data_IF_020030494315
#
_entry.id   IF_020030494315
#
_cell.length_a   1.000
_cell.length_b   1.000
_cell.length_c   1.000
_cell.angle_alpha   90.00
_cell.angle_beta   90.00
_cell.angle_gamma   90.00
#
_symmetry.space_group_name_H-M   'P 1'
#
loop_
_entity.id
_entity.type
_entity.pdbx_description
1 polymer ?
#
# COMPACT_ATOMS: atom_id res chain seq x y z
N UNK A 1 0.75 16.19 -20.02
CA UNK A 1 -0.19 15.50 -19.52
C UNK A 1 -0.43 13.96 -19.10
N UNK A 2 -0.41 13.56 -17.63
CA UNK A 2 0.15 11.77 -17.38
C UNK A 2 -1.11 10.88 -18.49
N UNK A 3 -0.76 10.35 -19.02
CA UNK A 3 -0.88 9.16 -20.02
C UNK A 3 -2.42 8.45 -19.18
N UNK A 4 -3.64 8.46 -19.01
CA UNK A 4 -4.94 8.00 -18.20
C UNK A 4 -5.19 6.62 -18.16
N UNK A 5 -3.81 5.82 -18.50
CA UNK A 5 -4.04 4.21 -18.40
C UNK A 5 -2.86 3.67 -17.76
N UNK A 6 -2.05 4.58 -16.96
CA UNK A 6 -1.39 3.28 -16.21
C UNK A 6 -1.91 3.14 -14.63
N UNK A 7 -1.62 1.90 -14.32
CA UNK A 7 -1.67 1.53 -12.87
C UNK A 7 -1.23 3.23 -11.67
N UNK A 8 -1.65 2.84 -10.82
CA UNK A 8 -1.30 3.89 -9.66
C UNK A 8 -0.36 3.24 -8.38
N UNK A 9 0.94 3.15 -8.31
CA UNK A 9 2.12 2.49 -7.36
C UNK A 9 1.91 3.18 -6.46
N UNK A 10 1.76 2.36 -5.18
CA UNK A 10 1.37 3.44 -3.73
C UNK A 10 2.65 2.30 -3.13
N UNK A 11 3.63 3.21 -2.88
CA UNK A 11 4.93 2.53 -1.44
C UNK A 11 4.16 3.30 -0.14
N UNK A 12 4.11 1.76 0.57
CA UNK A 12 4.11 1.90 2.15
C UNK A 12 4.65 2.93 2.71
N UNK A 13 5.83 2.75 2.19
CA UNK A 13 7.28 3.60 2.57
C UNK A 13 7.95 4.56 1.61
N UNK A 14 8.87 5.94 2.45
CA UNK A 14 8.79 6.50 1.40
C UNK A 14 10.10 5.87 0.91
N UNK A 15 10.18 6.25 -0.68
CA UNK A 15 11.04 5.89 -1.64
C UNK A 15 12.90 5.89 -1.15
N UNK A 16 12.95 6.43 -0.46
CA UNK A 16 14.43 6.60 -0.03
C UNK A 16 14.73 5.41 1.25
N UNK A 17 13.43 5.25 1.74
CA UNK A 17 13.40 3.87 2.61
C UNK A 17 13.67 2.34 1.71
N UNK A 18 13.84 2.68 0.53
CA UNK A 18 14.58 1.41 -0.20
C UNK A 18 15.26 1.97 -1.56
N UNK A 19 16.06 2.97 -1.15
CA UNK A 19 17.53 3.31 -1.94
C UNK A 19 16.85 3.72 -2.96
N UNK A 20 15.84 4.73 -2.99
CA UNK A 20 15.42 5.06 -4.88
C UNK A 20 15.82 6.46 -4.55
N UNK A 21 15.96 7.21 -5.22
CA UNK A 21 15.54 8.92 -5.91
C UNK A 21 14.58 8.68 -6.44
N UNK A 22 13.70 9.53 -6.13
CA UNK A 22 12.03 9.98 -6.87
C UNK A 22 11.94 11.12 -6.91
N UNK A 23 11.87 11.57 -7.91
CA UNK A 23 11.77 13.34 -8.34
C UNK A 23 10.47 13.83 -7.77
N UNK A 24 10.32 14.82 -7.08
CA UNK A 24 9.00 15.06 -6.48
C UNK A 24 8.34 15.92 -7.17
N UNK A 25 7.10 15.27 -8.27
CA UNK A 25 6.17 16.02 -8.59
C UNK A 25 5.48 16.55 -8.04
N UNK A 26 4.55 16.29 -7.44
CA UNK A 26 3.44 16.80 -6.04
C UNK A 26 3.35 16.56 -5.21
N UNK A 27 2.35 17.18 -4.22
CA UNK A 27 2.47 17.10 -2.78
C UNK A 27 0.71 17.17 -2.57
N UNK A 28 0.21 16.16 -2.02
CA UNK A 28 -1.55 16.08 -2.30
C UNK A 28 -2.31 15.29 -0.95
N UNK A 29 -3.00 15.90 -0.04
CA UNK A 29 -3.56 14.76 0.49
C UNK A 29 -2.36 14.30 1.80
N UNK A 30 -1.16 14.89 2.35
CA UNK A 30 -0.85 14.31 3.16
C UNK A 30 -0.05 13.40 2.16
N UNK A 31 0.39 12.91 1.17
CA UNK A 31 0.91 12.28 0.02
C UNK A 31 1.91 13.19 -0.69
N UNK A 32 3.18 12.43 -1.33
CA UNK A 32 3.65 12.94 -2.01
C UNK A 32 3.89 12.15 -3.61
N UNK A 33 4.01 12.73 -4.72
CA UNK A 33 3.63 11.89 -5.67
C UNK A 33 4.91 12.42 -6.52
N UNK A 34 5.50 11.65 -6.99
CA UNK A 34 6.71 11.53 -7.95
C UNK A 34 6.38 10.52 -9.31
N UNK A 35 7.18 10.71 -10.06
CA UNK A 35 7.42 9.95 -11.50
C UNK A 35 9.00 9.13 -11.49
N UNK A 36 8.74 7.92 -11.92
CA UNK A 36 9.55 7.12 -11.83
C UNK A 36 9.44 5.89 -13.32
N UNK A 37 9.97 6.29 -14.28
CA UNK A 37 9.82 5.16 -15.82
C UNK A 37 8.27 5.54 -16.20
N UNK A 38 8.12 6.41 -16.49
CA UNK A 38 6.49 7.28 -16.75
C UNK A 38 5.79 6.17 -15.59
N UNK A 39 6.04 5.89 -14.36
CA UNK A 39 4.75 5.29 -13.69
C UNK A 39 4.78 6.35 -12.32
N UNK A 40 3.39 6.06 -12.37
CA UNK A 40 3.05 7.72 -11.39
C UNK A 40 2.77 7.05 -10.05
N UNK A 41 3.86 6.95 -9.24
CA UNK A 41 4.25 6.88 -7.60
C UNK A 41 4.02 8.11 -6.65
N UNK A 42 3.18 6.95 -5.76
CA UNK A 42 2.38 7.73 -4.33
C UNK A 42 3.44 7.51 -2.81
N UNK A 43 3.15 8.30 -2.21
CA UNK A 43 3.61 7.22 -1.11
C UNK A 43 3.24 8.40 0.32
N UNK A 44 2.78 7.95 1.47
CA UNK A 44 2.60 9.00 2.33
C UNK A 44 3.62 9.50 2.96
N UNK A 45 3.58 10.67 3.30
CA UNK A 45 4.42 11.57 4.13
C UNK A 45 4.89 11.39 5.50
N UNK A 46 4.65 10.10 5.82
CA UNK A 46 4.69 9.46 7.11
C UNK A 46 3.71 8.46 7.07
N UNK A 47 4.11 7.48 7.33
CA UNK A 47 3.01 5.96 7.56
C UNK A 47 2.26 6.52 8.78
N UNK A 48 0.99 6.85 8.82
CA UNK A 48 0.22 7.55 9.84
C UNK A 48 -1.65 7.43 9.84
N UNK A 49 -2.13 7.12 10.57
CA UNK A 49 -3.91 7.49 10.32
C UNK A 49 -3.87 8.97 10.11
N UNK A 50 -2.81 9.86 10.83
CA UNK A 50 -3.25 11.03 9.74
C UNK A 50 -3.25 11.76 8.63
N UNK A 51 -2.23 10.80 7.95
CA UNK A 51 -1.96 10.77 6.91
C UNK A 51 -2.56 9.48 5.40
N UNK A 52 -3.08 8.61 6.24
CA UNK A 52 -3.17 7.82 5.08
C UNK A 52 -5.42 7.29 6.00
N UNK A 53 -5.59 8.33 6.15
CA UNK A 53 -7.25 7.88 6.54
C UNK A 53 -7.78 8.47 5.58
N UNK A 54 -9.25 8.13 5.55
CA UNK A 54 -10.27 7.90 4.04
C UNK A 54 -10.47 9.49 3.89
N UNK A 55 -10.26 10.53 4.48
CA UNK A 55 -10.80 11.84 3.63
C UNK A 55 -9.54 12.17 2.56
N UNK A 56 -8.10 11.43 2.96
CA UNK A 56 -6.77 11.88 2.34
C UNK A 56 -6.74 10.98 1.39
N UNK A 57 -7.00 9.92 1.44
CA UNK A 57 -7.63 8.35 0.04
C UNK A 57 -8.45 9.21 -0.65
N UNK A 58 -9.77 9.66 -0.11
CA UNK A 58 -10.54 10.40 -1.13
C UNK A 58 -10.40 11.73 -1.98
N UNK A 59 -9.79 12.48 -1.38
CA UNK A 59 -9.13 13.16 -2.19
C UNK A 59 -8.19 13.17 -3.33
N UNK A 60 -7.17 11.65 -3.26
CA UNK A 60 -6.65 11.27 -4.22
C UNK A 60 -7.18 10.53 -4.86
N UNK A 61 -8.46 10.01 -4.93
CA UNK A 61 -9.33 9.43 -5.70
C UNK A 61 -9.74 10.44 -6.63
N UNK A 62 -9.98 11.25 -6.13
CA UNK A 62 -10.50 12.51 -6.77
C UNK A 62 -9.73 12.98 -8.23
N UNK A 63 -8.55 12.90 -7.42
CA UNK A 63 -7.33 13.51 -8.61
C UNK A 63 -6.92 12.81 -9.57
N UNK A 64 -6.51 11.12 -9.21
CA UNK A 64 -5.81 10.94 -10.01
C UNK A 64 -7.33 9.61 -11.38
N UNK A 65 -8.26 10.24 -10.84
CA UNK A 65 -9.51 8.83 -11.12
C UNK A 65 -9.54 7.34 -11.67
N UNK A 66 -8.13 7.26 -11.55
CA UNK A 66 -7.71 6.08 -11.64
C UNK A 66 -8.29 4.88 -10.49
N UNK A 67 -8.44 3.39 -10.57
CA UNK A 67 -9.31 2.27 -9.70
C UNK A 67 -8.38 1.78 -9.17
N UNK A 68 -7.34 1.08 -10.32
CA UNK A 68 -6.56 0.78 -10.05
C UNK A 68 -5.35 0.79 -9.68
N UNK A 69 -4.85 -0.34 -8.10
CA UNK A 69 -3.78 0.35 -7.31
C UNK A 69 -2.77 -0.75 -7.26
N UNK A 70 -1.34 -0.45 -7.42
CA UNK A 70 -0.46 -1.61 -6.32
C UNK A 70 0.05 -0.95 -5.49
N UNK A 71 -0.43 -1.83 -4.23
CA UNK A 71 0.03 -1.38 -3.14
C UNK A 71 1.26 -2.17 -3.29
N UNK A 72 2.99 -1.09 -2.52
CA UNK A 72 4.02 -1.97 -2.36
C UNK A 72 4.27 -1.92 -0.96
N UNK A 73 4.42 -2.96 -0.12
CA UNK A 73 4.84 -3.16 1.31
C UNK A 73 6.38 -3.41 1.48
N UNK A 74 6.82 -2.98 2.40
CA UNK A 74 8.05 -3.54 2.79
C UNK A 74 7.85 -5.11 4.05
N UNK A 75 8.55 -6.22 3.31
CA UNK A 75 8.54 -7.41 3.94
C UNK A 75 9.47 -7.69 4.71
N UNK A 76 9.52 -9.00 5.88
CA UNK A 76 10.48 -10.00 6.12
C UNK A 76 10.24 -10.78 5.91
N UNK A 77 11.00 -11.37 4.85
CA UNK A 77 10.45 -12.99 4.41
C UNK A 77 11.36 -13.34 3.59
N UNK A 78 11.87 -14.84 3.69
CA UNK A 78 13.02 -15.27 2.65
C UNK A 78 12.66 -15.45 1.33
N UNK A 79 11.19 -14.73 0.80
CA UNK A 79 11.16 -15.00 -0.88
C UNK A 79 11.39 -13.60 -1.03
N UNK A 80 11.45 -13.35 -1.92
CA UNK A 80 11.91 -11.43 -2.65
C UNK A 80 11.06 -10.30 -2.41
N UNK A 81 9.92 -11.60 -3.23
CA UNK A 81 8.43 -11.27 -3.85
C UNK A 81 7.83 -11.65 -3.59
N UNK A 82 6.52 -11.39 -2.65
CA UNK A 82 4.92 -12.31 -2.38
C UNK A 82 4.21 -11.52 -3.19
N UNK A 83 2.92 -11.80 -3.69
CA UNK A 83 2.18 -11.03 -4.01
C UNK A 83 0.85 -11.58 -2.92
N UNK A 84 0.33 -10.78 -3.04
CA UNK A 84 -0.25 -10.38 -1.51
C UNK A 84 -2.10 -10.59 -1.89
N UNK A 85 -2.50 -11.79 -1.05
CA UNK A 85 -4.05 -12.24 -1.65
C UNK A 85 -4.47 -11.85 -0.06
N UNK A 86 -4.06 -11.72 1.49
CA UNK A 86 -4.46 -11.91 2.49
C UNK A 86 -3.84 -10.72 3.85
N UNK A 87 -4.10 -10.30 4.49
CA UNK A 87 -3.34 -9.54 5.45
C UNK A 87 -3.81 -9.91 7.05
N UNK A 88 -2.88 -10.02 8.05
CA UNK A 88 -3.55 -9.92 9.47
C UNK A 88 -2.97 -8.95 10.04
N UNK A 89 -3.79 -7.91 10.51
CA UNK A 89 -3.46 -6.99 11.29
C UNK A 89 -3.06 -7.11 12.72
N UNK A 90 -1.65 -7.35 12.97
CA UNK A 90 -1.39 -7.18 13.94
C UNK A 90 -0.60 -6.06 14.93
N UNK A 91 -1.07 -4.92 14.22
CA UNK A 91 -0.17 -3.21 14.55
C UNK A 91 -0.73 -2.68 15.93
N UNK A 92 -1.93 -2.87 15.94
CA UNK A 92 -3.39 -2.82 17.27
C UNK A 92 -3.57 -1.32 16.70
N UNK A 93 -3.50 -0.70 14.91
CA UNK A 93 -3.93 0.59 14.94
C UNK A 93 -4.77 -0.22 13.47
N UNK A 94 -5.99 0.62 13.14
CA UNK A 94 -6.61 0.69 12.16
C UNK A 94 -7.00 2.34 11.61
N UNK A 95 -6.51 2.41 10.43
CA UNK A 95 -6.85 3.90 9.75
C UNK A 95 -8.23 4.27 9.46
N UNK A 96 -9.28 3.55 9.76
CA UNK A 96 -10.79 3.60 9.30
C UNK A 96 -11.44 4.19 10.99
N UNK A 97 -10.84 4.11 11.53
CA UNK A 97 -11.25 4.81 13.51
C UNK A 97 -11.60 6.28 13.27
N UNK A 98 -13.11 6.39 13.74
CA UNK A 98 -13.47 7.31 13.55
C UNK A 98 -13.59 8.14 12.15
N UNK A 99 -13.15 7.64 11.41
CA UNK A 99 -13.31 8.24 10.20
C UNK A 99 -14.49 7.37 9.20
N UNK A 100 -15.02 6.86 9.55
CA UNK A 100 -16.67 5.96 8.65
C UNK A 100 -17.70 5.96 9.99
N UNK A 101 -18.80 6.44 9.22
CA UNK A 101 -19.04 6.35 7.62
C UNK A 101 -18.37 7.43 6.92
N UNK A 102 -18.38 7.77 5.65
CA UNK A 102 -17.81 8.91 5.21
C UNK A 102 -18.95 8.44 3.41
N UNK A 103 -19.44 10.26 3.35
CA UNK A 103 -19.94 9.98 2.32
C UNK A 103 -21.26 8.80 1.77
N UNK A 104 -21.08 8.10 0.40
CA UNK A 104 -22.49 6.92 0.48
C UNK A 104 -21.45 5.69 0.86
N UNK A 105 -20.06 5.92 1.61
CA UNK A 105 -19.85 4.23 1.97
C UNK A 105 -20.27 4.03 3.77
N UNK A 106 -20.12 2.20 3.58
CA UNK A 106 -20.61 1.74 4.60
C UNK A 106 -20.15 2.23 5.98
N UNK A 107 -20.65 2.01 7.43
CA UNK A 107 -19.64 2.28 8.49
C UNK A 107 -18.91 0.74 8.50
N UNK A 108 -19.25 -0.01 8.07
CA UNK A 108 -18.41 -1.43 8.33
C UNK A 108 -18.37 -1.96 6.79
N UNK A 109 -17.23 -1.94 6.09
CA UNK A 109 -16.71 -2.38 5.04
C UNK A 109 -16.07 -3.80 4.98
N UNK A 110 -17.15 -4.49 4.33
CA UNK A 110 -16.49 -5.93 3.96
C UNK A 110 -15.43 -6.34 3.55
N UNK A 111 -14.07 -6.70 4.18
CA UNK A 111 -12.63 -6.94 3.60
C UNK A 111 -12.67 -8.30 3.20
N UNK A 112 -13.31 -9.08 2.62
CA UNK A 112 -13.38 -10.82 2.53
C UNK A 112 -12.78 -10.52 1.00
N UNK A 113 -12.47 -9.39 -0.07
CA UNK A 113 -11.81 -9.70 -1.28
C UNK A 113 -10.95 -8.13 -1.32
N UNK A 114 -10.22 -7.59 -0.64
CA UNK A 114 -9.75 -6.76 -0.66
C UNK A 114 -8.48 -6.55 -1.84
N UNK A 115 -7.81 -7.73 -1.73
CA UNK A 115 -7.24 -8.06 -3.15
C UNK A 115 -7.20 -8.95 -3.97
N UNK A 116 -6.88 -7.96 -5.32
CA UNK A 116 -7.08 -8.96 -6.35
C UNK A 116 -6.37 -10.39 -6.53
N UNK A 117 -6.41 -11.14 -6.90
CA UNK A 117 -5.52 -12.41 -7.12
C UNK A 117 -5.96 -13.17 -8.14
N UNK A 118 -4.66 -13.72 -8.70
CA UNK A 118 -4.95 -14.34 -10.65
C UNK A 118 -4.71 -15.86 -9.85
N UNK A 119 -5.69 -16.44 -10.17
CA UNK A 119 -5.42 -18.10 -10.15
C UNK A 119 -4.22 -18.24 -11.56
N UNK A 120 -3.17 -19.35 -10.52
CA UNK A 120 -2.23 -19.64 -11.25
C UNK A 120 -0.79 -19.24 -10.36
N UNK A 121 -1.20 -17.87 -9.66
CA UNK A 121 0.42 -17.18 -9.07
C UNK A 121 -0.12 -17.88 -7.79
N UNK A 122 0.77 -18.01 -7.28
CA UNK A 122 1.11 -18.24 -6.02
C UNK A 122 0.96 -16.72 -4.93
N UNK A 123 0.07 -17.02 -3.60
CA UNK A 123 -0.09 -16.02 -3.37
C UNK A 123 0.04 -16.06 -1.61
N UNK A 124 0.29 -15.23 -1.25
CA UNK A 124 0.27 -15.34 0.81
C UNK A 124 -0.28 -14.55 1.00
N UNK A 125 -0.47 -14.86 2.60
CA UNK A 125 -1.06 -13.68 3.71
C UNK A 125 -0.11 -13.63 4.60
N UNK A 126 0.07 -12.34 4.36
CA UNK A 126 1.07 -11.06 5.77
C UNK A 126 0.90 -10.72 6.87
N UNK A 127 1.21 -10.74 7.68
CA UNK A 127 1.05 -10.07 9.26
C UNK A 127 1.54 -8.87 9.01
N UNK A 128 0.84 -7.75 9.37
CA UNK A 128 1.18 -6.52 8.92
C UNK A 128 1.88 -5.89 10.47
N UNK A 129 2.60 -5.71 11.32
CA UNK A 129 3.24 -5.14 12.65
C UNK A 129 2.98 -3.58 12.76
N UNK A 130 2.93 -2.53 11.90
CA UNK A 130 3.39 -1.25 12.15
C UNK A 130 4.89 -0.73 12.13
N UNK A 131 5.36 0.40 11.69
CA UNK A 131 5.94 0.71 11.41
C UNK A 131 7.27 0.59 12.63
N UNK A 132 7.33 0.88 13.75
CA UNK A 132 7.82 0.24 15.17
C UNK A 132 7.95 -1.15 15.08
N UNK A 133 7.36 -2.34 15.45
CA UNK A 133 7.86 -3.44 15.42
C UNK A 133 8.18 -4.08 14.14
N UNK A 134 7.69 -3.15 12.77
CA UNK A 134 8.30 -3.88 11.84
C UNK A 134 9.94 -3.77 11.47
N UNK A 135 10.56 -2.79 12.62
CA UNK A 135 11.89 -2.76 12.69
C UNK A 135 12.50 -3.76 13.30
N UNK A 136 11.60 -3.97 14.95
CA UNK A 136 12.39 -4.85 15.67
C UNK A 136 11.75 -6.29 15.39
N UNK A 137 10.88 -7.23 14.22
CA UNK A 137 10.77 -8.04 14.34
C UNK A 137 11.51 -8.71 13.10
N UNK A 138 12.10 -10.27 13.38
CA UNK A 138 13.43 -10.73 13.07
C UNK A 138 12.61 -11.65 11.94
N UNK A 139 13.30 -12.16 11.07
CA UNK A 139 12.70 -12.84 9.59
C UNK A 139 12.46 -14.46 9.83
N UNK A 140 11.32 -14.92 9.48
CA UNK A 140 10.75 -15.71 10.35
C UNK A 140 9.96 -16.71 9.08
N UNK A 141 10.47 -18.33 8.99
CA UNK A 141 10.32 -19.18 8.03
C UNK A 141 8.28 -19.63 8.01
N UNK A 142 7.76 -19.08 8.96
CA UNK A 142 6.83 -19.35 8.66
C UNK A 142 5.06 -18.52 8.67
N UNK A 143 6.41 -17.09 9.15
CA UNK A 143 5.13 -15.84 9.16
C UNK A 143 5.89 -14.75 8.36
N UNK A 144 4.99 -13.79 7.54
CA UNK A 144 6.03 -13.16 6.52
C UNK A 144 5.14 -11.79 7.62
N UNK A 145 6.08 -11.35 7.82
CA UNK A 145 5.81 -9.99 8.62
C UNK A 145 6.03 -8.96 7.25
N UNK A 146 5.13 -7.83 7.65
CA UNK A 146 4.64 -6.96 6.61
C UNK A 146 4.39 -5.79 7.20
N UNK A 147 5.32 -4.68 7.06
CA UNK A 147 4.84 -3.10 7.63
C UNK A 147 3.86 -2.02 7.90
N UNK A 148 2.97 -2.55 6.91
CA UNK A 148 1.74 -1.10 6.64
C UNK A 148 0.56 -1.70 5.82
N UNK A 149 0.90 -2.85 4.71
CA UNK A 149 0.03 -3.12 3.87
C UNK A 149 -1.68 -3.25 4.69
N UNK A 150 -1.94 -3.84 5.80
CA UNK A 150 -2.75 -4.21 6.84
C UNK A 150 -3.83 -3.12 6.93
N UNK A 151 -2.63 -1.73 7.23
CA UNK A 151 -3.16 -0.54 7.64
C UNK A 151 -3.81 0.44 6.41
N UNK A 152 -2.90 -0.01 5.69
CA UNK A 152 -3.60 1.04 4.33
C UNK A 152 -4.27 0.49 2.98
N UNK A 153 -4.16 -0.74 2.89
CA UNK A 153 -5.21 -1.19 1.81
C UNK A 153 -6.83 -1.25 2.36
N UNK A 154 -7.22 -1.15 3.87
CA UNK A 154 -8.42 -1.35 4.22
C UNK A 154 -9.19 -0.18 3.55
N UNK A 155 -8.19 1.09 3.63
CA UNK A 155 -8.43 2.70 3.24
C UNK A 155 -8.49 3.07 1.58
N UNK A 156 -7.83 2.22 1.13
CA UNK A 156 -8.38 2.27 -0.49
C UNK A 156 -9.45 1.54 -1.05
N UNK A 157 -9.14 -0.19 -0.22
CA UNK A 157 -10.36 -0.69 -0.40
C UNK A 157 -12.10 -0.37 0.04
N UNK A 158 -11.76 0.70 1.16
CA UNK A 158 -13.38 1.60 1.32
C UNK A 158 -13.91 2.57 0.24
N UNK A 159 -12.82 2.84 -0.13
CA UNK A 159 -13.52 3.91 -1.74
C UNK A 159 -13.39 2.97 -2.99
N UNK A 160 -12.90 1.28 -2.61
CA UNK A 160 -13.69 0.69 -4.09
C UNK A 160 -12.60 0.88 -5.12
N UNK A 161 -11.37 0.98 -4.85
CA UNK A 161 -9.65 0.35 -5.28
C UNK A 161 -9.92 -0.99 -5.72
N UNK A 162 -9.71 -1.43 -7.07
CA UNK A 162 -9.05 -2.63 -7.21
C UNK A 162 -7.66 -2.57 -6.88
N UNK A 163 -6.89 -3.40 -5.27
CA UNK A 163 -5.96 -3.45 -5.34
C UNK A 163 -5.12 -4.98 -5.52
N UNK A 164 -3.99 -4.47 -6.18
CA UNK A 164 -2.93 -5.13 -6.24
C UNK A 164 -1.95 -5.15 -5.11
N UNK A 165 -1.70 -5.83 -4.51
CA UNK A 165 -0.94 -5.91 -2.93
C UNK A 165 0.58 -6.98 -3.41
N UNK A 166 1.61 -6.08 -3.15
CA UNK A 166 2.76 -7.16 -3.24
C UNK A 166 4.13 -6.51 -2.09
N UNK A 167 4.36 -7.38 -1.42
CA UNK A 167 5.79 -7.31 -0.39
C UNK A 167 6.25 -7.92 -0.97
N UNK A 168 7.85 -6.74 -0.78
CA UNK A 168 9.54 -6.79 -1.05
C UNK A 168 10.06 -7.04 0.26
N UNK A 169 10.92 -7.48 -0.12
CA UNK A 169 12.18 -8.30 1.22
C UNK A 169 13.43 -6.94 0.61
N UNK A 170 13.91 -6.51 -0.30
CA UNK A 170 14.73 -5.44 -0.90
C UNK A 170 14.43 -5.03 -2.09
N UNK A 171 15.05 -3.47 -1.90
CA UNK A 171 15.94 -2.19 -2.53
C UNK A 171 15.66 -3.01 -4.78
N UNK A 172 16.39 -4.15 -4.63
CA UNK A 172 16.05 -4.84 -5.85
C UNK A 172 14.93 -5.32 -6.19
N UNK A 173 14.33 -5.65 -5.61
CA UNK A 173 12.98 -6.37 -5.83
C UNK A 173 11.99 -5.38 -6.45
N UNK A 174 11.75 -4.08 -5.69
CA UNK A 174 11.60 -2.81 -5.91
C UNK A 174 12.11 -2.34 -7.40
N UNK A 175 13.00 -2.07 -7.76
CA UNK A 175 13.66 -2.13 -8.41
C UNK A 175 12.95 -2.46 -10.37
N UNK A 176 12.87 -3.63 -10.37
CA UNK A 176 12.39 -4.69 -10.85
C UNK A 176 10.61 -4.51 -11.07
N UNK A 177 9.75 -3.99 -10.54
CA UNK A 177 8.85 -3.02 -10.82
C UNK A 177 8.28 -1.79 -11.52
N UNK A 178 9.67 -1.46 -11.86
CA UNK A 178 9.72 -0.52 -12.31
C UNK A 178 10.32 0.01 -13.11
N UNK A 179 11.53 -1.10 -13.87
CA UNK A 179 12.48 -1.61 -15.15
C UNK A 179 11.05 -1.61 -16.12
#
# INVERSE_FOLDING_TARGET
MINKTGELYYLCADPRAWGLDVGIFKKLAGHVFGIMNDKLIVWPKKLSSRNCNPKNIHTLKSSAKNRDIVIIDRIKSKTPTVSICGHVNRSGENYLIGMTPQDSYPQFPDMTHIYKTHPHKTTKTVHTVGPKRYKEAVLNSKTIWSEAIGLVAPVFHYFGYNIKGFGLNSANSLKQFFR
#
